data_IF_174042717347
#
_entry.id   IF_174042717347
#
_cell.length_a   1.000
_cell.length_b   1.000
_cell.length_c   1.000
_cell.angle_alpha   90.00
_cell.angle_beta   90.00
_cell.angle_gamma   90.00
#
_symmetry.space_group_name_H-M   'P 1'
#
loop_
_entity.id
_entity.type
_entity.pdbx_description
1 polymer ?
#
# COMPACT_ATOMS: atom_id res chain seq x y z
N UNK A 1 43.52 -36.28 2.04
CA UNK A 1 43.12 -37.60 2.63
C UNK A 1 41.55 -37.83 2.68
N UNK A 2 40.82 -38.47 2.24
CA UNK A 2 39.67 -38.83 1.91
C UNK A 2 39.19 -38.89 3.50
N UNK A 3 37.59 -38.11 3.52
CA UNK A 3 37.02 -38.17 4.60
C UNK A 3 36.07 -39.35 4.75
N UNK A 4 35.96 -40.25 5.63
CA UNK A 4 35.48 -41.70 5.85
C UNK A 4 33.42 -41.03 6.67
N UNK A 5 32.76 -42.04 6.29
CA UNK A 5 31.37 -41.44 6.13
C UNK A 5 31.35 -41.37 7.89
N UNK A 6 30.82 -40.82 9.03
CA UNK A 6 30.67 -40.89 10.21
C UNK A 6 28.96 -41.12 10.47
N UNK A 7 28.90 -42.72 11.12
CA UNK A 7 27.47 -42.89 11.27
C UNK A 7 26.77 -42.39 12.60
N UNK A 8 27.67 -41.72 13.63
CA UNK A 8 27.95 -41.61 15.02
C UNK A 8 27.40 -39.67 15.33
N UNK A 9 26.30 -39.61 14.22
CA UNK A 9 26.16 -38.21 14.19
C UNK A 9 24.51 -38.03 14.98
N UNK A 10 23.97 -37.35 15.50
CA UNK A 10 22.67 -37.16 16.24
C UNK A 10 22.01 -37.22 15.23
N UNK A 11 22.03 -36.48 13.88
CA UNK A 11 21.47 -36.29 12.83
C UNK A 11 20.92 -37.83 12.50
N UNK A 12 22.04 -38.45 12.21
CA UNK A 12 21.45 -40.02 11.68
C UNK A 12 20.95 -41.21 12.82
N UNK A 13 21.05 -40.87 14.18
CA UNK A 13 20.09 -41.43 14.89
C UNK A 13 18.77 -40.88 14.74
N UNK A 14 18.43 -40.10 14.92
CA UNK A 14 16.77 -39.16 14.84
C UNK A 14 16.42 -39.22 13.92
N UNK A 15 17.17 -39.33 12.71
CA UNK A 15 16.35 -40.21 11.41
C UNK A 15 15.12 -41.35 11.64
N UNK A 16 15.48 -42.15 12.44
CA UNK A 16 14.36 -43.37 12.99
C UNK A 16 13.06 -42.47 13.25
N UNK A 17 13.05 -41.64 13.48
CA UNK A 17 11.56 -40.72 14.16
C UNK A 17 11.23 -39.40 13.83
N UNK A 18 11.81 -39.40 12.63
CA UNK A 18 11.73 -38.42 11.80
C UNK A 18 9.69 -39.02 10.79
N UNK A 19 9.83 -40.01 10.47
CA UNK A 19 8.57 -40.90 10.16
C UNK A 19 7.12 -40.59 11.26
N UNK A 20 7.70 -40.81 12.33
CA UNK A 20 6.51 -40.91 13.31
C UNK A 20 6.42 -38.67 13.54
N UNK A 21 7.60 -38.28 13.70
CA UNK A 21 7.48 -36.94 13.57
C UNK A 21 6.18 -36.04 12.47
N UNK A 22 7.07 -36.45 11.23
CA UNK A 22 5.73 -36.12 10.09
C UNK A 22 4.74 -36.27 10.22
N UNK A 23 4.21 -37.87 10.75
CA UNK A 23 2.90 -38.33 10.71
C UNK A 23 2.00 -37.27 11.67
N UNK A 24 2.61 -37.03 12.78
CA UNK A 24 1.82 -36.14 13.93
C UNK A 24 2.26 -34.39 13.91
N UNK A 25 2.94 -34.22 13.35
CA UNK A 25 3.29 -32.51 13.18
C UNK A 25 3.45 -31.95 11.57
N UNK A 26 3.78 -32.74 10.64
CA UNK A 26 3.31 -32.64 9.37
C UNK A 26 4.62 -32.00 9.37
N UNK A 27 5.35 -32.11 8.04
CA UNK A 27 7.07 -31.08 7.63
C UNK A 27 6.87 -29.88 8.74
N UNK A 28 7.99 -29.97 9.50
CA UNK A 28 8.45 -29.17 9.91
C UNK A 28 9.45 -28.01 8.76
N UNK A 29 10.11 -28.87 7.74
CA UNK A 29 10.20 -27.84 7.28
C UNK A 29 9.78 -27.03 5.88
N UNK A 30 10.16 -26.22 6.25
CA UNK A 30 9.52 -24.78 5.12
C UNK A 30 9.31 -25.37 3.72
N UNK A 31 8.03 -25.60 3.58
CA UNK A 31 7.35 -26.16 2.18
C UNK A 31 8.19 -24.78 1.01
N UNK A 32 8.73 -23.84 1.19
CA UNK A 32 9.62 -22.79 0.41
C UNK A 32 10.59 -22.31 0.83
N UNK A 33 11.87 -22.22 0.11
CA UNK A 33 12.48 -20.98 0.60
C UNK A 33 12.51 -19.50 0.79
N UNK A 34 11.38 -19.15 0.73
CA UNK A 34 10.82 -17.98 0.68
C UNK A 34 11.40 -17.23 1.93
N UNK A 35 11.11 -17.64 2.98
CA UNK A 35 11.57 -16.72 3.87
C UNK A 35 12.85 -16.82 4.60
N UNK A 36 14.30 -17.80 3.81
CA UNK A 36 15.16 -17.70 3.88
C UNK A 36 15.84 -16.67 2.56
N UNK A 37 15.10 -16.92 1.35
CA UNK A 37 15.32 -16.07 0.74
C UNK A 37 15.26 -14.38 0.94
N UNK A 38 13.72 -14.12 1.64
CA UNK A 38 13.50 -13.15 2.32
C UNK A 38 14.45 -12.24 2.83
N UNK A 39 15.10 -13.55 3.97
CA UNK A 39 15.76 -13.00 4.95
C UNK A 39 17.60 -12.87 4.38
N UNK A 40 17.76 -13.58 3.30
CA UNK A 40 18.79 -13.39 2.80
C UNK A 40 19.41 -11.84 1.82
N UNK A 41 17.94 -11.67 1.30
CA UNK A 41 17.61 -10.39 0.55
C UNK A 41 18.03 -9.14 1.37
N UNK A 42 17.56 -8.90 2.82
CA UNK A 42 17.58 -8.08 3.63
C UNK A 42 18.91 -7.58 4.34
N UNK A 43 19.83 -8.88 4.47
CA UNK A 43 20.75 -8.89 4.67
C UNK A 43 21.89 -8.43 3.84
N UNK A 44 22.06 -8.98 2.76
CA UNK A 44 22.75 -8.89 1.53
C UNK A 44 22.30 -7.07 1.37
N UNK A 45 21.24 -6.59 1.44
CA UNK A 45 21.21 -5.46 1.11
C UNK A 45 22.17 -4.31 2.51
N UNK A 46 21.64 -5.09 3.71
CA UNK A 46 22.40 -4.01 5.19
C UNK A 46 23.79 -4.20 4.97
N UNK A 47 24.36 -5.39 4.17
CA UNK A 47 25.68 -5.44 4.30
C UNK A 47 26.33 -4.71 3.13
N UNK A 48 25.51 -4.36 1.77
CA UNK A 48 26.30 -3.31 1.19
C UNK A 48 26.12 -1.88 1.67
N UNK A 49 25.39 -1.48 2.76
CA UNK A 49 25.31 -0.51 2.91
C UNK A 49 26.16 -0.26 4.23
N UNK A 50 27.60 -1.17 4.74
CA UNK A 50 28.27 -1.33 5.78
C UNK A 50 29.50 -1.03 5.21
N UNK A 51 30.38 -0.43 6.15
CA UNK A 51 32.08 -0.13 5.69
C UNK A 51 32.57 -1.68 5.66
N UNK A 52 32.26 -2.60 5.96
CA UNK A 52 32.58 -4.00 6.21
C UNK A 52 33.62 -3.97 7.21
N UNK A 53 33.64 -2.97 8.45
CA UNK A 53 34.40 -3.55 9.79
C UNK A 53 33.15 -3.77 10.84
N UNK A 54 33.47 -4.53 11.68
CA UNK A 54 32.43 -4.99 12.22
C UNK A 54 31.11 -5.15 11.94
N UNK A 55 30.98 -5.92 10.79
CA UNK A 55 29.45 -6.39 10.29
C UNK A 55 28.65 -6.57 11.10
N UNK A 56 28.63 -7.67 12.00
CA UNK A 56 27.48 -7.86 12.42
C UNK A 56 27.10 -7.18 13.75
N UNK A 57 27.70 -6.39 14.06
CA UNK A 57 27.07 -5.16 14.62
C UNK A 57 26.72 -3.72 14.14
N UNK A 58 27.25 -4.06 12.59
CA UNK A 58 26.50 -2.98 12.14
C UNK A 58 25.15 -3.11 11.36
N UNK A 59 25.11 -4.72 10.98
CA UNK A 59 24.01 -5.06 10.44
C UNK A 59 22.88 -5.32 11.59
N UNK A 60 23.13 -5.54 13.07
CA UNK A 60 21.95 -5.69 13.64
C UNK A 60 21.42 -4.66 14.31
N UNK A 61 22.41 -3.22 14.21
CA UNK A 61 22.11 -1.40 14.13
C UNK A 61 21.02 -1.05 12.66
N UNK A 62 21.68 -1.65 11.71
CA UNK A 62 20.19 -1.55 11.07
C UNK A 62 18.87 -2.36 10.62
N UNK A 63 18.84 -3.55 11.18
CA UNK A 63 17.96 -4.16 11.78
C UNK A 63 16.88 -3.35 12.50
N UNK A 64 17.73 -3.36 13.63
CA UNK A 64 16.80 -2.41 14.49
C UNK A 64 16.12 -1.38 13.95
N UNK A 65 17.02 -0.71 13.45
CA UNK A 65 16.49 0.59 12.74
C UNK A 65 15.45 0.03 11.70
N UNK A 66 15.28 -0.63 11.04
CA UNK A 66 14.04 -0.97 10.04
C UNK A 66 12.66 -1.58 10.99
N UNK A 67 13.10 -2.16 12.00
CA UNK A 67 12.50 -2.92 12.90
C UNK A 67 11.71 -1.67 13.62
N UNK A 68 12.24 -0.55 13.90
CA UNK A 68 11.67 0.59 14.73
C UNK A 68 10.95 1.16 13.84
N UNK A 69 11.68 1.28 12.48
CA UNK A 69 10.43 2.07 11.35
C UNK A 69 9.67 1.31 10.98
N UNK A 70 9.61 0.19 10.81
CA UNK A 70 8.29 -0.57 10.30
C UNK A 70 7.48 -0.58 12.07
N UNK A 71 7.56 -0.31 13.12
CA UNK A 71 6.56 -0.14 14.21
C UNK A 71 6.46 0.81 14.11
N UNK A 72 6.90 2.37 13.96
CA UNK A 72 6.09 3.09 14.37
C UNK A 72 5.35 3.29 13.04
N UNK A 73 5.62 2.76 11.67
CA UNK A 73 4.45 2.81 10.49
C UNK A 73 3.07 1.74 10.76
N UNK A 74 3.11 0.98 11.34
CA UNK A 74 2.32 0.37 11.92
C UNK A 74 1.43 0.70 12.89
N UNK A 75 2.14 1.51 13.73
CA UNK A 75 1.31 2.72 15.18
C UNK A 75 0.49 3.59 14.31
N UNK A 76 0.75 4.06 13.16
CA UNK A 76 0.25 5.55 12.32
C UNK A 76 -0.45 4.39 11.31
N UNK A 77 -0.69 3.39 10.95
CA UNK A 77 -1.73 2.38 10.50
C UNK A 77 -3.01 2.58 10.99
N UNK A 78 -4.16 3.54 10.93
CA UNK A 78 -5.16 3.59 11.57
C UNK A 78 -5.79 2.19 11.39
N UNK A 79 -6.65 1.35 11.97
CA UNK A 79 -7.12 0.15 11.86
C UNK A 79 -8.49 0.34 10.57
N UNK A 80 -8.45 -0.13 9.44
CA UNK A 80 -9.35 0.17 8.87
C UNK A 80 -11.02 0.51 10.15
N UNK A 81 -11.96 1.58 9.50
CA UNK A 81 -12.99 1.42 10.27
C UNK A 81 -13.86 0.61 10.07
N UNK A 82 -14.73 -0.28 11.24
CA UNK A 82 -15.52 -1.37 10.91
C UNK A 82 -16.35 -0.73 9.78
N UNK A 83 -16.56 -1.57 8.58
CA UNK A 83 -17.72 -1.34 7.05
C UNK A 83 -18.96 -1.32 7.86
N UNK A 84 -19.74 -0.25 7.77
CA UNK A 84 -20.72 0.45 8.54
C UNK A 84 -21.30 -0.20 6.92
N UNK A 85 -22.73 -0.70 6.74
CA UNK A 85 -23.00 -1.23 5.63
C UNK A 85 -23.96 0.33 4.87
N UNK A 86 -24.52 1.17 5.77
CA UNK A 86 -25.44 2.12 5.63
C UNK A 86 -24.12 3.28 4.91
N UNK A 87 -23.20 3.07 4.86
CA UNK A 87 -21.99 4.10 4.20
C UNK A 87 -21.35 3.84 3.28
N UNK A 88 -21.53 4.15 1.95
CA UNK A 88 -20.90 3.93 0.40
C UNK A 88 -19.54 3.94 0.61
N UNK A 89 -18.72 5.03 1.75
CA UNK A 89 -17.60 5.41 1.39
C UNK A 89 -16.77 6.39 2.41
N UNK A 90 -16.32 5.24 3.05
CA UNK A 90 -15.13 6.23 4.21
C UNK A 90 -13.58 6.48 3.49
N UNK A 91 -13.64 8.00 4.35
CA UNK A 91 -12.40 8.99 3.69
C UNK A 91 -11.78 9.36 5.13
N UNK A 92 -10.51 9.20 5.48
CA UNK A 92 -9.78 9.23 6.32
C UNK A 92 -9.48 10.98 6.80
N UNK A 93 -10.39 11.33 8.05
CA UNK A 93 -9.96 12.94 8.10
C UNK A 93 -8.28 13.61 8.42
N UNK A 94 -7.41 13.08 7.43
CA UNK A 94 -6.23 14.11 7.41
C UNK A 94 -5.79 14.71 6.35
N UNK A 95 -5.88 16.42 7.08
CA UNK A 95 -6.19 17.17 6.38
C UNK A 95 -4.69 17.66 5.96
N UNK A 96 -3.56 17.23 5.99
CA UNK A 96 -2.19 17.70 6.28
C UNK A 96 -1.71 17.28 5.16
N UNK A 97 -2.35 16.40 3.33
CA UNK A 97 -2.54 15.86 3.01
C UNK A 97 -3.00 16.98 1.85
N UNK A 98 -2.73 18.21 1.03
CA UNK A 98 -3.20 18.93 0.11
C UNK A 98 -2.37 18.71 -1.12
N UNK A 99 -3.04 18.56 -1.98
CA UNK A 99 -2.18 18.64 -3.69
C UNK A 99 -2.90 19.59 -4.43
N UNK A 100 -2.19 20.32 -5.17
CA UNK A 100 -2.22 21.03 -5.99
C UNK A 100 -2.65 20.36 -7.27
N UNK A 101 -3.74 20.62 -7.72
CA UNK A 101 -4.72 19.67 -8.43
C UNK A 101 -4.02 20.00 -9.92
N UNK A 102 -3.83 21.59 -10.43
CA UNK A 102 -3.24 21.89 -11.69
C UNK A 102 -1.91 21.07 -11.86
N UNK A 103 -1.10 21.08 -11.09
CA UNK A 103 0.24 20.02 -11.05
C UNK A 103 -0.12 18.91 -11.02
N UNK A 104 -0.57 18.48 -10.45
CA UNK A 104 -1.03 16.89 -10.72
C UNK A 104 -1.91 16.37 -11.89
N UNK A 105 -2.66 17.28 -12.76
CA UNK A 105 -3.04 17.17 -13.58
C UNK A 105 -2.44 17.60 -15.06
N UNK A 106 -1.13 18.23 -15.19
CA UNK A 106 -0.03 18.50 -16.07
C UNK A 106 1.04 17.31 -15.90
N UNK A 107 1.48 16.76 -14.77
CA UNK A 107 2.46 15.85 -14.36
C UNK A 107 1.52 14.41 -14.80
N UNK A 108 0.57 14.56 -15.19
CA UNK A 108 0.09 12.90 -15.79
C UNK A 108 -0.57 13.43 -16.92
N UNK A 109 -0.35 14.53 -17.65
CA UNK A 109 -0.54 14.12 -18.88
C UNK A 109 -0.63 13.66 -20.03
N UNK A 110 0.25 12.30 -19.65
CA UNK A 110 0.34 11.39 -20.83
C UNK A 110 -0.95 9.93 -20.39
N UNK A 111 -1.25 9.99 -19.33
CA UNK A 111 -2.23 9.20 -18.58
C UNK A 111 -3.61 9.54 -19.40
N UNK A 112 -4.31 8.29 -20.28
CA UNK A 112 -5.72 8.72 -21.09
C UNK A 112 -6.76 9.04 -20.00
N UNK A 113 -7.28 8.39 -18.74
CA UNK A 113 -7.98 9.13 -17.79
C UNK A 113 -7.81 10.82 -17.16
N UNK A 114 -6.26 11.40 -17.32
CA UNK A 114 -6.14 12.40 -16.93
C UNK A 114 -6.05 13.24 -18.45
N UNK A 115 -6.03 12.63 -20.12
CA UNK A 115 -5.41 13.52 -20.99
C UNK A 115 -6.68 14.27 -21.38
N UNK A 116 -7.93 13.67 -21.16
CA UNK A 116 -9.37 14.34 -21.24
C UNK A 116 -8.73 15.90 -20.73
N UNK A 117 -8.32 16.28 -20.30
CA UNK A 117 -7.64 17.28 -19.16
C UNK A 117 -8.50 18.64 -19.56
N UNK A 118 -8.69 18.74 -21.50
CA UNK A 118 -9.58 20.43 -21.21
C UNK A 118 -10.87 19.64 -21.08
N UNK A 119 -11.37 18.73 -20.65
CA UNK A 119 -12.91 18.25 -20.05
C UNK A 119 -12.92 18.01 -18.75
N UNK A 120 -11.55 17.62 -18.52
CA UNK A 120 -11.68 16.78 -16.50
C UNK A 120 -11.83 18.58 -15.52
N UNK A 121 -11.66 19.09 -15.90
CA UNK A 121 -12.36 20.50 -14.75
C UNK A 121 -13.70 20.71 -15.27
N UNK A 122 -13.83 21.19 -16.70
CA UNK A 122 -15.43 21.11 -17.15
C UNK A 122 -16.46 19.96 -16.24
N UNK A 123 -15.97 18.71 -16.86
CA UNK A 123 -17.27 17.82 -16.30
C UNK A 123 -16.81 17.59 -14.61
N UNK A 124 -15.83 17.62 -14.39
CA UNK A 124 -15.77 17.96 -12.35
C UNK A 124 -17.03 19.02 -12.40
N UNK A 125 -16.74 20.31 -12.90
CA UNK A 125 -17.62 21.39 -12.67
C UNK A 125 -19.16 20.88 -13.06
N UNK A 126 -19.81 20.09 -14.15
CA UNK A 126 -20.54 19.78 -14.64
C UNK A 126 -21.54 18.95 -13.35
N UNK A 127 -20.43 17.68 -12.74
CA UNK A 127 -20.99 16.76 -11.81
C UNK A 127 -21.16 17.77 -10.82
N UNK A 128 -20.32 18.46 -10.14
CA UNK A 128 -20.45 19.37 -8.53
C UNK A 128 -21.99 20.18 -9.14
N UNK A 129 -22.12 21.01 -10.38
CA UNK A 129 -23.15 21.52 -10.21
C UNK A 129 -24.57 20.55 -10.55
N UNK A 130 -24.86 19.43 -10.36
CA UNK A 130 -25.75 18.96 -10.86
C UNK A 130 -25.80 17.92 -9.16
N UNK A 131 -25.12 18.25 -8.43
CA UNK A 131 -24.75 17.78 -7.31
C UNK A 131 -25.63 18.44 -6.54
N UNK A 132 -24.90 20.27 -6.49
CA UNK A 132 -25.45 21.29 -5.65
C UNK A 132 -26.48 21.63 -6.05
N UNK A 133 -27.26 21.54 -7.41
CA UNK A 133 -28.53 21.34 -7.66
C UNK A 133 -29.70 20.52 -7.75
N UNK A 134 -28.92 19.36 -6.97
CA UNK A 134 -30.14 18.01 -6.49
C UNK A 134 -30.52 17.52 -7.58
N UNK A 135 -29.74 17.28 -8.58
CA UNK A 135 -30.38 16.72 -10.37
C UNK A 135 -29.81 15.12 -9.86
N UNK A 136 -30.77 13.81 -10.08
CA UNK A 136 -30.91 12.65 -9.85
C UNK A 136 -29.59 12.32 -10.92
N UNK A 137 -28.82 11.43 -10.31
CA UNK A 137 -27.56 10.79 -11.51
C UNK A 137 -28.31 9.58 -12.60
N UNK A 138 -28.83 10.14 -13.52
CA UNK A 138 -29.02 9.35 -14.82
C UNK A 138 -28.15 8.70 -15.70
N UNK A 139 -27.17 8.29 -15.32
CA UNK A 139 -26.28 8.10 -15.86
C UNK A 139 -25.25 8.44 -16.50
N UNK A 140 -25.97 9.99 -17.31
CA UNK A 140 -25.29 10.68 -18.30
C UNK A 140 -24.82 11.99 -17.52
N UNK A 141 -23.60 12.34 -17.99
CA UNK A 141 -22.89 13.62 -17.38
C UNK A 141 -23.88 14.62 -18.30
N UNK A 142 -24.93 15.55 -17.21
CA UNK A 142 -26.13 16.80 -17.49
C UNK A 142 -24.51 17.82 -18.01
N UNK A 143 -24.61 18.30 -19.13
CA UNK A 143 -23.84 19.38 -19.67
C UNK A 143 -24.31 20.67 -19.71
N UNK A 144 -23.69 21.42 -18.88
CA UNK A 144 -23.74 22.91 -18.41
C UNK A 144 -22.90 23.84 -19.53
N UNK A 145 -23.75 24.88 -19.68
CA UNK A 145 -23.22 25.73 -20.22
C UNK A 145 -21.65 26.09 -19.43
N UNK A 146 -20.52 27.19 -20.48
CA UNK A 146 -19.63 27.96 -19.48
C UNK A 146 -20.04 28.90 -18.93
N UNK A 147 -21.30 29.59 -18.77
CA UNK A 147 -21.51 30.80 -18.12
C UNK A 147 -22.25 30.15 -16.66
N UNK A 148 -23.00 28.84 -16.92
CA UNK A 148 -23.10 28.19 -15.80
C UNK A 148 -22.48 27.88 -15.03
N UNK A 149 -21.17 26.84 -15.76
CA UNK A 149 -19.60 26.94 -15.14
C UNK A 149 -18.81 27.36 -14.50
N UNK A 150 -19.27 28.80 -15.06
CA UNK A 150 -18.62 30.07 -14.06
C UNK A 150 -19.13 30.33 -12.83
N UNK A 151 -20.35 30.11 -12.54
CA UNK A 151 -21.09 30.06 -11.32
C UNK A 151 -20.33 29.43 -10.68
N UNK A 152 -19.59 28.35 -10.66
CA UNK A 152 -19.03 27.27 -10.16
C UNK A 152 -17.57 27.78 -9.32
N UNK A 153 -17.02 28.16 -8.52
CA UNK A 153 -15.59 28.89 -8.21
C UNK A 153 -15.16 27.77 -7.10
N UNK A 154 -14.12 27.19 -7.33
CA UNK A 154 -13.32 26.63 -6.42
C UNK A 154 -12.19 27.43 -5.50
N UNK A 155 -12.60 27.46 -4.58
CA UNK A 155 -11.89 27.72 -3.37
C UNK A 155 -10.20 27.67 -3.77
N UNK A 156 -9.57 28.74 -3.36
CA UNK A 156 -7.88 28.80 -3.82
C UNK A 156 -8.22 28.10 -4.47
N UNK A 157 -8.64 28.16 -6.11
CA UNK A 157 -8.51 27.64 -7.18
C UNK A 157 -8.13 26.03 -6.94
N UNK A 158 -8.20 25.53 -6.84
CA UNK A 158 -7.91 23.71 -6.22
C UNK A 158 -6.65 23.47 -6.13
N UNK A 159 -5.80 24.24 -5.55
CA UNK A 159 -4.45 24.36 -4.75
C UNK A 159 -4.03 23.64 -3.98
N UNK A 160 -5.11 23.62 -2.31
CA UNK A 160 -4.99 22.66 -1.55
C UNK A 160 -6.20 21.43 -1.82
N UNK A 161 -6.31 20.82 -2.63
CA UNK A 161 -7.28 19.66 -3.10
C UNK A 161 -7.33 18.44 -1.72
N UNK A 162 -7.90 17.89 -1.00
CA UNK A 162 -7.64 17.30 0.06
C UNK A 162 -7.35 15.45 -0.60
N UNK A 163 -6.46 14.93 -0.34
CA UNK A 163 -5.27 13.81 -0.22
C UNK A 163 -6.25 13.44 0.90
N UNK A 164 -6.79 12.47 1.14
CA UNK A 164 -7.56 11.36 2.07
C UNK A 164 -6.17 10.57 1.81
N UNK A 165 -5.50 10.31 2.68
CA UNK A 165 -4.46 9.13 3.47
C UNK A 165 -5.10 7.62 2.63
N UNK A 166 -6.29 7.38 2.74
CA UNK A 166 -7.40 6.00 2.75
C UNK A 166 -8.57 6.70 2.57
N UNK A 167 -8.95 6.09 1.29
CA UNK A 167 -10.33 5.80 0.38
C UNK A 167 -10.99 4.46 0.69
N UNK A 168 -11.62 4.00 1.00
CA UNK A 168 -12.59 2.92 2.05
C UNK A 168 -13.78 3.22 0.64
N UNK A 169 -13.96 1.79 -0.17
CA UNK A 169 -15.78 1.86 -0.64
C UNK A 169 -15.92 0.70 0.05
N UNK A 170 -17.33 0.92 0.33
CA UNK A 170 -18.14 -0.29 0.97
C UNK A 170 -18.82 -0.98 -0.33
N UNK A 171 -18.44 -1.85 -0.69
CA UNK A 171 -19.96 -2.34 -1.54
C UNK A 171 -20.51 -3.65 -0.94
N UNK A 172 -21.66 -4.14 -1.27
CA UNK A 172 -22.28 -5.45 -0.99
C UNK A 172 -22.01 -6.02 -2.24
N UNK A 173 -21.07 -7.75 -2.32
CA UNK A 173 -21.32 -8.25 -2.60
C UNK A 173 -22.74 -9.09 -2.58
N UNK A 174 -23.86 -9.21 -3.55
CA UNK A 174 -24.09 -10.16 -3.94
C UNK A 174 -24.36 -11.61 -4.57
#
# INVERSE_FOLDING_TARGET
KPKSFNLFTYKLHALGDYAKSIGRFGMTDSYTTQIGELAHRLIKKFYRMTNKKDVSEQLARHERRQTRLRRQQSLVMEEPPEPLPELHHHLSDSWANGVNLAGFLSDHSSDPAVKSLWDFVPELKNHLLSCVLGFEYDGDERRFSDSERNNLCFINNLSRVRQPRRFQVNYTTY
#
